data_IF_770327916681
#
_entry.id   IF_770327916681
#
_cell.length_a   1.000
_cell.length_b   1.000
_cell.length_c   1.000
_cell.angle_alpha   90.00
_cell.angle_beta   90.00
_cell.angle_gamma   90.00
#
_symmetry.space_group_name_H-M   'P 1'
#
loop_
_entity.id
_entity.type
_entity.pdbx_description
1 polymer ?
#
# COMPACT_ATOMS: atom_id res chain seq x y z
N UNK A 1 31.64 13.49 32.60
CA UNK A 1 31.14 11.81 33.31
C UNK A 1 29.76 12.46 34.45
N UNK A 2 29.01 12.22 34.39
CA UNK A 2 27.55 12.56 35.15
C UNK A 2 26.98 11.98 35.16
N UNK A 3 26.87 10.97 35.97
CA UNK A 3 26.54 9.31 36.72
C UNK A 3 25.46 9.69 36.71
N UNK A 4 23.90 9.59 36.35
CA UNK A 4 22.79 9.83 37.23
C UNK A 4 22.23 8.03 37.75
N UNK A 5 22.67 7.84 38.75
CA UNK A 5 22.69 6.68 39.35
C UNK A 5 21.03 6.68 39.83
N UNK A 6 20.14 5.81 38.71
CA UNK A 6 19.21 5.52 39.38
C UNK A 6 18.76 4.27 40.23
N UNK A 7 18.63 5.07 41.74
CA UNK A 7 18.07 4.14 42.75
C UNK A 7 16.55 3.41 43.03
N UNK A 8 16.65 2.07 43.02
CA UNK A 8 15.63 1.40 42.97
C UNK A 8 14.83 1.45 44.38
N UNK A 9 13.65 2.16 44.71
CA UNK A 9 12.99 2.09 46.25
C UNK A 9 12.19 1.16 46.41
N UNK A 10 12.09 0.84 47.76
CA UNK A 10 11.42 0.03 48.16
C UNK A 10 9.67 -0.04 48.04
N UNK A 11 9.03 -1.20 48.18
CA UNK A 11 7.74 -1.31 47.72
C UNK A 11 6.90 -0.49 48.59
N UNK A 12 6.14 0.43 48.17
CA UNK A 12 5.04 1.02 49.14
C UNK A 12 4.32 1.53 47.89
N UNK A 13 3.17 1.39 46.96
CA UNK A 13 2.51 2.25 46.11
C UNK A 13 2.31 3.62 46.17
N UNK A 14 2.63 4.03 47.17
CA UNK A 14 2.39 5.82 47.35
C UNK A 14 3.88 6.48 46.99
N UNK A 15 5.08 5.54 47.07
CA UNK A 15 6.06 6.12 46.67
C UNK A 15 6.46 5.68 45.44
N UNK A 16 5.94 4.50 44.51
CA UNK A 16 6.52 4.54 43.25
C UNK A 16 5.35 5.29 42.70
N UNK A 17 4.00 5.76 42.86
CA UNK A 17 3.63 7.04 42.17
C UNK A 17 4.41 8.32 41.62
N UNK A 18 5.08 8.92 43.22
CA UNK A 18 5.92 9.86 43.10
C UNK A 18 7.26 9.47 42.45
N UNK A 19 7.60 8.41 42.56
CA UNK A 19 8.96 7.58 41.92
C UNK A 19 8.70 7.94 40.30
N UNK A 20 7.84 7.42 39.79
CA UNK A 20 7.38 7.21 38.69
C UNK A 20 6.75 9.11 37.90
N UNK A 21 6.10 10.00 38.64
CA UNK A 21 6.37 11.15 38.51
C UNK A 21 7.24 11.83 38.03
N UNK A 22 8.65 11.94 39.19
CA UNK A 22 9.77 12.05 39.00
C UNK A 22 10.38 11.36 37.95
N UNK A 23 10.72 10.54 37.39
CA UNK A 23 10.99 9.61 36.08
C UNK A 23 10.40 10.28 34.97
N UNK A 24 9.22 10.19 35.16
CA UNK A 24 8.70 11.37 34.09
C UNK A 24 8.68 12.64 33.68
N UNK A 25 8.72 13.56 34.71
CA UNK A 25 9.17 14.61 34.27
C UNK A 25 11.33 14.78 34.43
N UNK A 26 11.75 13.50 34.71
CA UNK A 26 13.01 13.84 34.54
C UNK A 26 13.39 13.38 32.70
N UNK A 27 12.21 12.64 32.51
CA UNK A 27 12.00 12.57 30.77
C UNK A 27 11.77 13.48 29.79
N UNK A 28 10.37 14.25 30.46
CA UNK A 28 10.15 15.20 29.79
C UNK A 28 11.60 16.61 29.83
N UNK A 29 12.24 16.74 31.11
CA UNK A 29 12.49 17.75 30.73
C UNK A 29 14.68 17.26 30.02
N UNK A 30 14.70 15.96 29.62
CA UNK A 30 15.73 15.36 29.45
C UNK A 30 15.61 15.42 27.27
N UNK A 31 14.04 15.21 27.31
CA UNK A 31 13.54 14.73 26.05
C UNK A 31 12.62 15.27 25.17
N UNK A 32 12.09 16.59 25.65
CA UNK A 32 10.95 17.39 25.10
C UNK A 32 9.84 16.77 25.70
N UNK A 33 8.77 17.97 26.10
CA UNK A 33 7.58 17.07 25.83
C UNK A 33 6.74 16.50 25.02
N UNK A 34 6.11 15.44 25.71
CA UNK A 34 5.91 14.64 24.91
C UNK A 34 6.40 13.10 24.53
N UNK A 35 7.58 13.19 24.95
CA UNK A 35 8.57 11.70 24.99
C UNK A 35 8.47 10.59 25.75
N UNK A 36 7.53 10.76 26.83
CA UNK A 36 6.82 9.85 27.75
C UNK A 36 5.08 10.59 28.06
N UNK A 37 4.48 9.99 27.92
CA UNK A 37 2.91 9.46 28.01
C UNK A 37 2.44 8.48 28.39
N UNK A 38 1.00 8.58 29.22
CA UNK A 38 0.19 7.29 29.27
C UNK A 38 -0.44 7.74 27.69
N UNK A 39 -0.98 6.40 27.20
CA UNK A 39 -1.34 5.77 26.24
C UNK A 39 -2.81 6.02 25.95
N UNK A 40 -3.57 6.35 27.27
CA UNK A 40 -5.11 6.70 27.38
C UNK A 40 -4.90 8.15 27.96
N UNK A 41 -4.14 8.80 27.82
CA UNK A 41 -4.23 10.57 28.09
C UNK A 41 -4.49 11.31 26.93
N UNK A 42 -4.59 10.45 25.68
CA UNK A 42 -5.19 11.33 24.82
C UNK A 42 -6.57 11.46 24.63
N UNK A 43 -7.46 12.17 25.01
CA UNK A 43 -8.80 12.40 24.66
C UNK A 43 -9.09 12.09 23.83
N UNK A 44 -9.23 11.73 22.91
CA UNK A 44 -9.44 10.83 21.37
C UNK A 44 -8.17 9.80 21.02
N UNK A 45 -9.11 8.57 21.03
CA UNK A 45 -8.17 7.48 20.49
C UNK A 45 -7.40 8.17 19.73
N UNK A 46 -6.24 7.77 19.48
CA UNK A 46 -5.47 8.06 18.20
C UNK A 46 -5.78 7.41 17.04
N UNK A 47 -7.01 8.32 16.29
CA UNK A 47 -6.91 7.91 15.03
C UNK A 47 -6.07 8.13 13.71
N UNK A 48 -5.91 6.73 13.62
CA UNK A 48 -4.86 6.95 12.51
C UNK A 48 -5.18 7.62 11.35
N UNK A 49 -4.85 8.34 10.96
CA UNK A 49 -5.55 9.35 10.00
C UNK A 49 -4.79 8.50 8.38
N UNK A 50 -5.83 8.56 7.21
CA UNK A 50 -5.59 7.48 6.01
C UNK A 50 -5.65 8.28 4.75
N UNK A 51 -4.82 7.92 3.97
CA UNK A 51 -5.10 8.32 2.43
C UNK A 51 -6.00 6.93 1.76
N UNK A 52 -6.60 7.52 1.03
CA UNK A 52 -7.70 6.54 0.35
C UNK A 52 -6.57 6.48 -1.04
N UNK A 53 -6.85 4.98 -1.45
CA UNK A 53 -5.62 4.38 -2.12
C UNK A 53 -6.43 4.48 -3.86
N UNK A 54 -7.43 5.45 -4.08
CA UNK A 54 -8.42 5.09 -4.90
C UNK A 54 -9.14 3.77 -5.49
N UNK A 55 -8.74 2.56 -4.89
CA UNK A 55 -10.05 1.41 -4.28
C UNK A 55 -10.77 1.72 -3.70
N UNK A 56 -12.24 1.56 -3.54
CA UNK A 56 -12.83 1.09 -2.17
C UNK A 56 -13.16 0.22 -1.68
N UNK A 57 -12.76 -1.01 -2.16
CA UNK A 57 -12.59 -2.25 -2.02
C UNK A 57 -11.37 -2.35 -0.89
N UNK A 58 -10.02 -1.67 -1.21
CA UNK A 58 -8.95 -1.99 -0.90
C UNK A 58 -8.70 -1.04 0.58
N UNK A 59 -9.37 -0.04 0.18
CA UNK A 59 -9.96 1.22 1.56
C UNK A 59 -10.58 0.34 2.96
N UNK A 60 -11.56 -0.53 2.29
CA UNK A 60 -12.63 -0.94 3.24
C UNK A 60 -11.71 -2.45 3.84
N UNK A 61 -10.77 -3.12 2.96
CA UNK A 61 -9.87 -4.05 3.43
C UNK A 61 -9.15 -3.43 4.39
N UNK A 62 -8.35 -2.38 4.10
CA UNK A 62 -7.59 -1.74 4.81
C UNK A 62 -7.68 -1.32 6.50
N UNK A 63 -9.12 -1.08 6.75
CA UNK A 63 -10.10 -1.26 7.75
C UNK A 63 -10.21 0.19 8.88
N UNK A 64 -8.73 0.83 8.10
CA UNK A 64 -8.97 2.27 8.33
C UNK A 64 -9.65 3.50 7.29
N UNK A 65 -9.83 2.77 6.23
CA UNK A 65 -9.95 3.78 5.07
C UNK A 65 -9.21 4.21 3.68
N UNK A 66 -8.17 3.64 4.06
CA UNK A 66 -7.38 3.97 3.19
C UNK A 66 -5.59 3.87 3.88
N UNK A 67 -4.52 4.20 3.33
CA UNK A 67 -3.44 3.69 3.48
C UNK A 67 -2.90 4.66 4.68
N UNK A 68 -2.02 4.11 5.91
CA UNK A 68 -1.94 5.08 7.40
C UNK A 68 -1.13 5.99 6.96
N UNK A 69 -0.73 7.19 7.24
CA UNK A 69 -0.02 8.68 7.76
C UNK A 69 0.76 8.30 8.70
N UNK A 70 1.76 8.84 8.25
CA UNK A 70 2.56 8.83 9.26
C UNK A 70 3.57 7.34 9.41
N UNK A 71 3.44 6.82 8.53
CA UNK A 71 3.91 5.33 8.72
C UNK A 71 4.40 4.92 7.11
N UNK A 72 5.13 4.06 7.21
CA UNK A 72 5.59 3.23 5.85
C UNK A 72 4.92 2.29 5.58
N UNK A 73 4.59 2.07 3.64
CA UNK A 73 3.72 1.31 3.48
C UNK A 73 4.69 0.37 2.09
N UNK A 74 4.94 -1.03 1.62
CA UNK A 74 5.46 -1.68 0.58
C UNK A 74 3.99 -2.21 -0.57
N UNK A 75 4.22 -1.90 -1.57
CA UNK A 75 3.75 -2.21 -2.36
C UNK A 75 4.52 -3.35 -3.26
N UNK A 76 4.47 -4.47 -3.38
CA UNK A 76 5.21 -4.84 -4.19
C UNK A 76 4.64 -6.54 -5.11
N UNK A 77 5.10 -7.05 -6.19
CA UNK A 77 4.43 -7.71 -7.17
C UNK A 77 5.43 -7.74 -8.82
N UNK A 78 4.62 -8.82 -9.17
CA UNK A 78 5.04 -8.66 -10.64
C UNK A 78 5.08 -7.60 -11.49
N UNK A 79 6.20 -7.61 -12.89
CA UNK A 79 6.11 -6.05 -13.32
C UNK A 79 4.45 -6.40 -14.03
N UNK A 80 4.23 -5.10 -14.30
CA UNK A 80 2.75 -4.60 -15.10
C UNK A 80 1.64 -5.23 -14.25
N UNK A 81 2.03 -5.56 -13.00
CA UNK A 81 0.73 -5.76 -12.29
C UNK A 81 -0.36 -4.43 -11.38
N UNK A 82 0.33 -3.30 -11.75
CA UNK A 82 -0.07 -1.92 -11.31
C UNK A 82 0.56 -1.31 -9.92
N UNK A 83 1.57 -2.06 -9.34
CA UNK A 83 2.20 -0.95 -8.37
C UNK A 83 2.76 0.48 -8.77
N UNK A 84 2.99 0.87 -9.77
CA UNK A 84 2.93 2.10 -10.25
C UNK A 84 1.66 3.04 -10.39
N UNK A 85 0.88 2.53 -10.44
CA UNK A 85 -0.63 3.07 -10.94
C UNK A 85 -1.22 3.07 -9.72
N UNK A 86 -1.51 2.20 -8.61
CA UNK A 86 -1.93 2.09 -7.08
C UNK A 86 -1.01 3.12 -6.29
N UNK A 87 0.12 3.27 -6.74
CA UNK A 87 0.62 4.29 -5.89
C UNK A 87 0.55 5.74 -6.54
N UNK A 88 0.23 6.25 -7.69
CA UNK A 88 -0.18 7.40 -8.39
C UNK A 88 -1.79 7.52 -7.51
N UNK A 89 -2.55 6.65 -7.63
CA UNK A 89 -3.75 6.84 -7.08
C UNK A 89 -3.95 6.99 -5.58
N UNK A 90 -2.70 6.58 -4.78
CA UNK A 90 -2.61 7.54 -3.90
C UNK A 90 -1.96 8.91 -3.61
N UNK A 91 -1.02 9.17 -4.44
CA UNK A 91 -0.51 10.59 -4.61
C UNK A 91 -1.84 11.43 -4.72
N UNK A 92 -2.87 10.99 -5.86
CA UNK A 92 -4.02 11.65 -6.86
C UNK A 92 -4.95 12.05 -5.87
N UNK A 93 -5.33 11.34 -5.29
CA UNK A 93 -6.23 11.29 -4.04
C UNK A 93 -6.06 12.27 -2.91
N UNK A 94 -4.26 12.11 -2.26
CA UNK A 94 -3.86 12.93 -0.93
C UNK A 94 -3.49 14.56 -1.84
N UNK A 95 -3.19 14.87 -3.53
CA UNK A 95 -3.73 15.96 -3.89
C UNK A 95 -5.33 16.72 -3.99
N UNK A 96 -6.31 15.42 -4.13
CA UNK A 96 -7.31 15.74 -4.12
C UNK A 96 -7.92 17.01 -2.71
N UNK A 97 -7.28 16.05 -1.27
CA UNK A 97 -7.10 16.66 -0.36
C UNK A 97 -6.48 17.91 -0.07
N UNK A 98 -5.59 18.55 -0.75
CA UNK A 98 -4.96 19.17 -0.83
C UNK A 98 -3.33 19.33 -0.31
N UNK A 99 -3.06 17.96 -0.36
CA UNK A 99 -1.72 17.79 0.31
C UNK A 99 -0.44 17.81 -0.54
N UNK A 100 0.49 17.38 -0.33
CA UNK A 100 2.14 17.38 -0.60
C UNK A 100 2.39 16.75 -1.22
N UNK A 101 2.46 16.28 -2.33
CA UNK A 101 3.31 15.08 -2.87
C UNK A 101 4.95 14.82 -3.35
N UNK A 102 5.17 13.83 -3.07
CA UNK A 102 7.01 13.54 -3.55
C UNK A 102 7.22 12.46 -4.59
N UNK A 103 7.87 12.40 -5.49
CA UNK A 103 7.88 11.11 -6.18
C UNK A 103 9.60 10.46 -6.56
N UNK A 104 9.96 9.94 -6.06
CA UNK A 104 11.53 9.51 -6.35
C UNK A 104 11.74 8.06 -7.07
N UNK A 105 11.74 8.47 -8.28
CA UNK A 105 11.78 8.07 -9.75
C UNK A 105 13.32 7.09 -9.97
N UNK A 106 13.53 6.00 -9.04
CA UNK A 106 14.58 5.67 -9.02
C UNK A 106 14.52 4.25 -10.57
N UNK A 107 13.72 3.95 -11.15
CA UNK A 107 13.53 3.81 -12.13
C UNK A 107 13.22 4.62 -13.25
N UNK A 108 13.25 5.64 -13.51
CA UNK A 108 13.18 6.44 -14.66
C UNK A 108 12.33 6.43 -15.62
N UNK A 109 10.82 5.70 -14.95
CA UNK A 109 9.94 5.17 -15.84
C UNK A 109 8.88 5.68 -15.54
N UNK A 110 8.43 6.51 -14.96
CA UNK A 110 7.15 7.50 -14.66
C UNK A 110 6.98 8.45 -15.64
N UNK A 111 5.73 8.01 -16.12
CA UNK A 111 5.00 8.99 -17.27
C UNK A 111 4.13 10.29 -16.79
N UNK A 112 4.49 11.05 -17.18
CA UNK A 112 3.91 12.09 -16.38
C UNK A 112 2.13 12.33 -17.23
N UNK A 113 2.13 11.74 -18.80
CA UNK A 113 1.11 11.96 -19.17
C UNK A 113 0.24 10.88 -18.07
N UNK A 114 0.44 9.45 -18.31
CA UNK A 114 0.25 8.53 -17.58
C UNK A 114 -0.50 9.10 -15.92
N UNK A 115 0.40 9.75 -15.53
CA UNK A 115 0.65 9.74 -14.38
C UNK A 115 -1.60 11.24 -14.01
N UNK A 116 -1.01 12.15 -15.61
CA UNK A 116 -2.65 13.31 -15.28
C UNK A 116 -3.85 12.38 -15.69
N UNK A 117 -3.87 11.41 -16.57
CA UNK A 117 -4.86 10.35 -16.94
C UNK A 117 -5.15 9.81 -15.51
N UNK A 118 -4.40 9.61 -14.89
CA UNK A 118 -4.84 9.08 -13.15
C UNK A 118 -5.51 9.97 -12.42
N UNK A 119 -5.47 11.82 -12.68
CA UNK A 119 -5.65 12.58 -11.75
C UNK A 119 -4.68 13.24 -10.69
N UNK A 120 -3.31 12.74 -11.11
CA UNK A 120 -2.32 13.78 -10.20
C UNK A 120 -2.21 15.08 -10.86
N UNK A 121 -1.99 15.87 -10.08
CA UNK A 121 -1.55 17.26 -10.48
C UNK A 121 -0.39 16.89 -10.64
N UNK A 122 0.21 17.17 -12.39
CA UNK A 122 1.64 16.79 -12.16
C UNK A 122 2.42 17.89 -12.34
N UNK A 123 2.07 19.64 -12.35
CA UNK A 123 2.47 20.96 -11.66
C UNK A 123 2.65 21.19 -10.92
N UNK A 124 2.23 20.27 -9.64
CA UNK A 124 2.17 20.41 -8.12
C UNK A 124 3.51 19.15 -7.58
N UNK A 125 3.64 17.91 -8.60
CA UNK A 125 4.37 17.10 -8.18
C UNK A 125 5.49 17.16 -7.79
N UNK A 126 6.40 16.81 -7.22
CA UNK A 126 7.67 17.23 -6.77
C UNK A 126 8.30 15.61 -7.24
N UNK A 127 9.21 15.68 -8.18
CA UNK A 127 9.85 14.37 -8.59
C UNK A 127 11.51 14.71 -8.45
N UNK A 128 12.42 13.64 -8.41
CA UNK A 128 13.60 13.49 -7.98
C UNK A 128 14.33 12.19 -8.99
N UNK A 129 15.17 12.40 -9.51
CA UNK A 129 15.37 11.31 -10.58
C UNK A 129 16.73 11.21 -9.95
N UNK A 130 17.38 10.40 -8.99
CA UNK A 130 18.75 9.94 -8.37
C UNK A 130 19.41 9.47 -9.15
N UNK A 131 21.18 8.72 -9.01
CA UNK A 131 21.66 8.78 -9.66
C UNK A 131 21.98 7.28 -8.81
N UNK A 132 21.81 7.37 -7.76
CA UNK A 132 22.50 6.55 -6.46
C UNK A 132 21.20 6.15 -5.76
N UNK A 133 21.22 5.22 -4.80
CA UNK A 133 20.32 4.71 -3.92
C UNK A 133 20.83 5.12 -2.25
N UNK A 134 21.73 5.92 -1.87
CA UNK A 134 21.57 6.76 -0.96
C UNK A 134 21.71 7.62 -1.30
N UNK A 135 21.64 8.73 -2.56
CA UNK A 135 21.16 9.96 -2.67
C UNK A 135 19.64 10.00 -2.30
N UNK A 136 19.03 8.79 -3.16
CA UNK A 136 17.48 8.80 -2.70
C UNK A 136 16.91 8.58 -1.63
N UNK A 137 17.45 7.55 -0.99
CA UNK A 137 17.23 7.76 0.15
C UNK A 137 17.28 9.04 1.25
N UNK A 138 18.15 10.07 0.73
CA UNK A 138 18.64 10.94 1.43
C UNK A 138 17.63 12.06 0.99
N UNK A 139 17.60 12.56 -0.22
CA UNK A 139 16.33 13.29 -0.73
C UNK A 139 15.04 13.25 0.01
N UNK A 140 14.37 11.32 0.17
CA UNK A 140 13.48 11.29 0.85
C UNK A 140 13.47 11.50 2.01
N UNK A 141 14.59 11.37 3.07
CA UNK A 141 14.70 11.73 4.25
C UNK A 141 14.90 13.24 4.50
N UNK A 142 15.21 13.78 3.71
CA UNK A 142 14.86 15.48 3.85
C UNK A 142 13.70 16.36 3.11
N UNK A 143 13.01 15.73 2.09
CA UNK A 143 11.82 16.26 2.30
C UNK A 143 11.11 15.46 3.00
N UNK A 144 10.70 14.23 3.97
CA UNK A 144 9.76 14.10 4.86
C UNK A 144 10.39 14.80 6.51
N UNK A 145 11.57 15.26 6.67
CA UNK A 145 11.70 16.13 7.53
C UNK A 145 11.53 17.64 7.71
N UNK A 146 11.47 18.14 6.24
CA UNK A 146 10.60 19.50 6.35
C UNK A 146 9.21 19.77 6.67
N UNK A 147 8.58 18.73 6.82
CA UNK A 147 6.94 18.27 7.33
C UNK A 147 6.05 18.84 6.06
N UNK A 148 6.63 19.31 4.94
CA UNK A 148 5.50 19.85 3.97
C UNK A 148 5.23 18.43 2.83
N UNK A 149 5.96 17.34 3.12
CA UNK A 149 5.59 16.47 1.98
C UNK A 149 4.24 15.68 2.98
N UNK A 150 3.29 15.37 2.54
CA UNK A 150 2.12 14.26 2.67
C UNK A 150 1.96 13.34 2.50
N UNK A 151 2.51 12.83 0.76
CA UNK A 151 3.11 11.61 0.53
C UNK A 151 4.10 11.44 -0.02
N UNK A 152 4.92 10.56 -0.21
CA UNK A 152 6.00 10.19 -0.66
C UNK A 152 6.41 8.98 -0.64
N UNK A 153 6.56 8.66 -2.47
CA UNK A 153 6.84 7.51 -3.23
C UNK A 153 8.01 7.15 -3.61
N UNK A 154 8.43 6.23 -3.63
CA UNK A 154 10.20 5.60 -3.71
C UNK A 154 10.12 4.49 -5.03
N UNK A 155 9.90 4.58 -6.24
CA UNK A 155 9.75 3.93 -7.22
C UNK A 155 10.93 3.43 -7.63
N UNK A 156 11.77 2.81 -7.86
CA UNK A 156 11.39 1.25 -6.79
C UNK A 156 12.68 1.14 -6.43
N UNK A 157 12.37 0.19 -4.79
CA UNK A 157 13.72 -0.27 -4.09
C UNK A 157 14.51 -1.00 -4.91
N UNK A 158 14.43 -1.81 -5.61
CA UNK A 158 15.47 -2.65 -6.61
C UNK A 158 16.05 -1.65 -7.14
N UNK A 159 16.29 -0.53 -7.45
CA UNK A 159 16.40 0.48 -8.63
C UNK A 159 17.44 1.32 -6.94
N UNK A 160 17.10 1.32 -6.40
CA UNK A 160 18.21 1.74 -5.03
C UNK A 160 19.60 0.96 -5.08
N UNK A 161 20.54 1.06 -6.07
CA UNK A 161 21.81 1.01 -6.79
C UNK A 161 22.55 1.37 -5.74
N UNK A 162 23.42 0.72 -4.54
CA UNK A 162 24.57 1.57 -3.84
C UNK A 162 25.50 2.45 -4.94
N UNK A 163 26.20 3.32 -4.65
CA UNK A 163 26.97 4.04 -5.14
C UNK A 163 28.19 2.98 -5.30
N UNK A 164 28.80 2.21 -4.50
CA UNK A 164 29.74 1.25 -4.80
C UNK A 164 29.55 0.34 -5.70
N UNK A 165 28.48 -0.26 -6.21
CA UNK A 165 28.04 -0.68 -7.37
C UNK A 165 27.94 -0.29 -8.40
N UNK A 166 27.68 0.67 -8.59
CA UNK A 166 27.19 1.81 -9.91
C UNK A 166 28.65 1.90 -9.95
N UNK A 167 29.78 2.45 -9.37
CA UNK A 167 31.43 2.95 -9.69
C UNK A 167 31.99 1.84 -10.21
N UNK A 168 31.74 0.05 -9.44
CA UNK A 168 32.26 -0.95 -9.57
C UNK A 168 32.14 -1.78 -11.16
N UNK A 169 32.51 -2.63 -11.33
CA UNK A 169 32.92 -3.89 -12.69
C UNK A 169 31.59 -4.52 -12.46
N UNK A 170 31.32 -4.74 -13.66
CA UNK A 170 29.91 -5.68 -13.58
C UNK A 170 30.81 -7.19 -13.44
N UNK A 171 30.52 -8.11 -12.40
CA UNK A 171 31.01 -9.21 -11.62
C UNK A 171 31.46 -9.03 -9.75
N UNK A 172 31.41 -7.64 -9.89
CA UNK A 172 32.05 -7.33 -8.77
C UNK A 172 31.20 -7.69 -7.29
N UNK A 173 31.75 -8.47 -6.24
CA UNK A 173 30.75 -9.46 -5.43
C UNK A 173 30.66 -8.47 -4.09
N UNK A 174 29.31 -7.65 -4.93
CA UNK A 174 29.29 -6.66 -3.66
C UNK A 174 27.69 -6.98 -2.72
N UNK A 175 27.96 -8.53 -1.40
CA UNK A 175 27.14 -9.37 -1.11
C UNK A 175 26.72 -8.28 -0.18
N UNK A 176 25.04 -8.13 -0.25
CA UNK A 176 23.86 -7.41 0.61
C UNK A 176 24.49 -6.03 0.93
N UNK A 177 24.85 -5.13 0.19
CA UNK A 177 25.07 -3.97 0.58
C UNK A 177 23.97 -3.29 0.46
N UNK A 178 22.64 -3.49 -0.89
CA UNK A 178 21.47 -2.93 -0.98
C UNK A 178 20.60 -2.80 0.43
N UNK A 179 20.76 -4.19 1.04
CA UNK A 179 20.11 -4.84 2.06
C UNK A 179 20.86 -3.61 3.77
N UNK A 180 21.93 -3.34 3.82
CA UNK A 180 22.73 -2.73 4.41
C UNK A 180 22.06 -0.88 4.49
N UNK A 181 22.53 -0.54 3.34
CA UNK A 181 21.84 0.64 3.11
C UNK A 181 20.24 0.94 3.32
N UNK A 182 19.71 -0.04 2.42
CA UNK A 182 18.19 -0.01 3.43
C UNK A 182 17.38 0.03 5.01
N UNK A 183 18.71 -0.71 5.48
CA UNK A 183 18.19 -1.00 6.84
C UNK A 183 18.94 0.17 7.80
N UNK A 184 20.03 0.78 7.18
CA UNK A 184 20.15 2.44 7.74
C UNK A 184 19.38 3.22 7.70
N UNK A 185 19.09 2.92 6.54
CA UNK A 185 18.14 4.48 5.91
C UNK A 185 16.52 4.28 6.89
N UNK A 186 16.15 3.01 6.63
CA UNK A 186 14.68 2.79 6.91
C UNK A 186 14.85 3.21 8.41
N UNK A 187 15.80 3.00 9.53
CA UNK A 187 16.07 3.25 10.61
C UNK A 187 16.27 4.98 11.47
N UNK A 188 16.65 5.56 10.16
CA UNK A 188 16.18 7.23 10.09
C UNK A 188 15.07 7.64 10.01
N UNK A 189 14.83 7.30 8.61
CA UNK A 189 13.35 7.40 7.82
C UNK A 189 12.40 6.94 8.80
N UNK A 190 12.09 5.87 9.49
CA UNK A 190 10.80 6.14 10.54
C UNK A 190 10.43 6.72 11.32
N UNK A 191 11.23 7.42 12.02
CA UNK A 191 11.29 8.45 13.15
C UNK A 191 10.61 9.98 12.52
N UNK A 192 11.90 10.07 11.43
CA UNK A 192 11.30 11.50 10.30
C UNK A 192 9.32 10.97 9.68
N UNK A 193 9.29 10.19 9.47
CA UNK A 193 7.87 9.66 9.03
C UNK A 193 6.79 10.16 10.30
N UNK A 194 7.07 9.91 11.06
CA UNK A 194 6.16 9.16 12.20
C UNK A 194 6.21 10.64 12.49
N UNK A 195 7.18 11.66 12.90
CA UNK A 195 7.27 13.27 12.90
C UNK A 195 6.54 14.08 12.36
N UNK A 196 6.23 13.95 11.20
CA UNK A 196 6.39 14.98 10.03
C UNK A 196 4.52 14.27 9.47
N UNK A 197 3.97 13.45 9.94
CA UNK A 197 2.51 12.74 9.80
C UNK A 197 2.48 12.25 8.59
N UNK A 198 4.17 11.69 7.34
CA UNK A 198 4.17 11.83 6.11
C UNK A 198 3.87 10.30 5.89
N UNK A 199 3.13 9.67 5.16
CA UNK A 199 2.62 8.79 4.44
C UNK A 199 3.97 8.32 3.39
N UNK A 200 4.87 7.66 3.47
CA UNK A 200 5.85 6.60 2.47
C UNK A 200 4.91 5.32 1.52
N UNK A 201 5.20 5.62 0.18
CA UNK A 201 4.88 4.28 0.06
C UNK A 201 6.08 3.61 -0.69
N UNK A 202 6.89 2.86 -0.53
CA UNK A 202 8.24 2.06 -1.56
C UNK A 202 7.33 0.93 -2.09
N UNK A 203 7.33 1.29 -3.61
CA UNK A 203 7.21 0.04 -4.72
C UNK A 203 8.32 -0.88 -4.90
N UNK A 204 7.87 -1.92 -4.57
CA UNK A 204 9.30 -3.27 -4.80
C UNK A 204 8.98 -3.96 -5.89
N UNK A 205 9.88 -5.05 -6.32
CA UNK A 205 9.89 -5.95 -7.15
C UNK A 205 10.16 -7.52 -6.29
N UNK A 206 9.60 -8.54 -7.38
CA UNK A 206 9.54 -9.91 -6.61
C UNK A 206 11.12 -10.36 -6.76
N UNK A 207 11.49 -11.55 -6.33
CA UNK A 207 12.52 -11.98 -6.78
C UNK A 207 12.73 -13.75 -6.16
N UNK A 208 12.81 -14.40 -6.80
CA UNK A 208 13.12 -15.58 -6.35
C UNK A 208 14.57 -16.04 -5.19
N UNK A 209 14.21 -16.77 -3.92
CA UNK A 209 15.48 -17.58 -3.57
C UNK A 209 15.74 -18.34 -4.30
N UNK A 210 17.00 -18.67 -4.08
CA UNK A 210 17.06 -19.83 -4.91
C UNK A 210 17.68 -20.91 -3.73
N UNK A 211 17.30 -22.24 -3.80
CA UNK A 211 17.25 -23.15 -2.77
C UNK A 211 16.21 -23.37 -1.77
N UNK A 212 15.03 -22.86 -2.00
CA UNK A 212 13.64 -23.24 -1.18
C UNK A 212 13.45 -24.39 -1.46
N UNK A 213 12.99 -25.56 -0.81
CA UNK A 213 12.60 -26.72 -1.10
C UNK A 213 10.90 -26.50 -0.31
N UNK A 214 10.97 -25.82 0.42
CA UNK A 214 9.31 -25.99 1.21
C UNK A 214 8.81 -24.08 1.41
N UNK A 215 7.62 -24.29 1.11
CA UNK A 215 7.05 -22.85 1.11
C UNK A 215 6.69 -22.09 -0.12
N UNK A 216 6.93 -20.62 -0.27
CA UNK A 216 6.84 -19.95 -1.24
C UNK A 216 8.71 -19.06 -1.33
N UNK A 217 8.83 -19.56 -2.82
CA UNK A 217 10.21 -18.82 -2.54
C UNK A 217 10.39 -17.54 -2.83
N UNK A 218 9.36 -16.91 -3.44
CA UNK A 218 9.37 -15.31 -3.54
C UNK A 218 9.92 -14.22 -2.47
N UNK A 219 10.46 -13.37 -3.03
CA UNK A 219 11.21 -12.17 -1.83
C UNK A 219 10.66 -11.07 -2.78
N UNK A 220 11.67 -9.70 -1.64
CA UNK A 220 11.48 -8.70 -2.47
C UNK A 220 12.69 -8.45 -2.13
N UNK A 221 12.99 -6.89 -2.63
CA UNK A 221 14.62 -6.70 -3.01
C UNK A 221 14.56 -5.39 -1.79
N UNK A 222 15.94 -5.17 -1.53
CA UNK A 222 16.63 -4.25 -0.16
C UNK A 222 16.72 -4.90 1.04
N UNK A 223 16.88 -6.37 0.98
CA UNK A 223 16.37 -7.53 2.43
C UNK A 223 15.12 -7.28 3.22
N UNK A 224 15.38 -7.24 4.28
CA UNK A 224 14.21 -7.84 5.09
C UNK A 224 13.74 -6.63 6.11
N UNK A 225 14.40 -5.46 6.26
CA UNK A 225 14.32 -4.54 6.59
C UNK A 225 12.92 -3.59 6.34
N UNK A 226 12.71 -3.15 5.11
CA UNK A 226 11.71 -3.07 4.67
C UNK A 226 9.86 -3.38 5.04
N UNK A 227 10.12 -4.83 5.25
CA UNK A 227 9.10 -6.02 5.93
C UNK A 227 8.96 -6.00 7.03
N UNK A 228 9.57 -5.29 8.22
CA UNK A 228 9.42 -5.04 9.34
C UNK A 228 9.15 -3.39 9.47
N UNK A 229 9.81 -2.53 8.78
CA UNK A 229 9.22 -1.02 9.13
C UNK A 229 8.21 -1.04 8.22
N UNK A 230 7.57 -1.25 7.21
CA UNK A 230 6.41 -1.37 6.58
C UNK A 230 4.98 -1.80 7.75
N UNK A 231 4.21 -0.71 8.06
CA UNK A 231 2.79 -0.72 8.77
C UNK A 231 2.04 -1.31 7.90
N UNK A 232 1.67 -1.12 6.32
CA UNK A 232 1.41 -2.19 5.79
C UNK A 232 1.80 -2.81 4.35
N UNK A 233 1.49 -3.72 4.06
CA UNK A 233 2.38 -4.53 2.76
C UNK A 233 1.59 -4.90 2.15
N UNK A 234 1.44 -5.01 0.55
CA UNK A 234 0.53 -4.91 -0.02
C UNK A 234 0.93 -5.84 -1.38
N UNK A 235 0.30 -7.49 -1.76
CA UNK A 235 0.63 -7.95 -2.52
C UNK A 235 0.23 -7.93 -3.94
N UNK A 236 0.50 -7.18 -5.08
CA UNK A 236 -0.32 -7.01 -6.16
C UNK A 236 0.23 -7.54 -7.24
N UNK A 237 -0.86 -8.29 -8.15
CA UNK A 237 -0.91 -9.32 -9.26
C UNK A 237 -2.27 -9.34 -10.35
N UNK A 238 -1.60 -8.50 -11.14
CA UNK A 238 -2.34 -9.03 -12.36
C UNK A 238 -3.19 -10.73 -12.37
N UNK A 239 -4.33 -11.15 -12.86
CA UNK A 239 -4.79 -12.50 -12.44
C UNK A 239 -5.51 -12.84 -13.82
N UNK A 240 -6.06 -11.52 -14.56
CA UNK A 240 -6.80 -11.31 -16.10
C UNK A 240 -6.51 -10.28 -17.02
N UNK A 241 -6.84 -10.31 -18.13
CA UNK A 241 -7.20 -9.21 -18.66
C UNK A 241 -8.72 -8.56 -19.22
N UNK A 242 -8.95 -7.96 -19.24
CA UNK A 242 -9.88 -7.45 -19.35
C UNK A 242 -10.00 -6.75 -21.59
N UNK A 243 -11.01 -6.81 -21.88
CA UNK A 243 -11.48 -7.53 -23.00
C UNK A 243 -12.74 -6.85 -23.29
N UNK A 244 -12.00 -5.83 -24.37
CA UNK A 244 -13.85 -5.21 -25.32
C UNK A 244 -13.62 -6.08 -26.35
N UNK A 245 -14.05 -7.19 -27.11
CA UNK A 245 -14.51 -7.74 -28.65
C UNK A 245 -12.99 -8.26 -27.73
N UNK A 246 -11.73 -7.94 -29.20
CA UNK A 246 -10.80 -8.50 -29.57
C UNK A 246 -9.54 -7.44 -28.80
N UNK A 247 -10.12 -6.03 -28.24
CA UNK A 247 -8.91 -5.49 -27.99
C UNK A 247 -8.81 -5.69 -26.19
N UNK A 248 -7.62 -5.32 -25.89
CA UNK A 248 -7.15 -5.73 -24.32
C UNK A 248 -6.99 -4.36 -23.41
N UNK A 249 -8.29 -3.77 -22.99
CA UNK A 249 -8.48 -2.44 -22.57
C UNK A 249 -7.80 -2.29 -21.11
N UNK A 250 -7.63 -3.24 -20.65
CA UNK A 250 -7.05 -3.45 -19.05
C UNK A 250 -6.68 -4.55 -18.50
N UNK A 251 -6.32 -4.94 -17.09
CA UNK A 251 -5.98 -5.97 -16.57
C UNK A 251 -7.08 -5.98 -15.21
N UNK A 252 -7.47 -7.21 -15.08
CA UNK A 252 -8.17 -7.76 -13.73
C UNK A 252 -7.12 -8.27 -12.72
N UNK A 253 -6.99 -7.12 -11.52
CA UNK A 253 -5.89 -7.22 -10.74
C UNK A 253 -6.47 -7.85 -9.48
N UNK A 254 -5.39 -8.42 -8.84
CA UNK A 254 -5.94 -8.82 -7.17
C UNK A 254 -5.15 -8.00 -6.02
N UNK A 255 -5.48 -7.49 -5.19
CA UNK A 255 -4.17 -7.00 -4.30
C UNK A 255 -5.18 -7.92 -2.43
N UNK A 256 -3.54 -8.55 -2.25
CA UNK A 256 -3.57 -8.93 -1.34
C UNK A 256 -3.03 -7.89 0.36
N UNK A 257 -3.39 -7.97 1.20
CA UNK A 257 -2.86 -7.08 2.34
C UNK A 257 -2.26 -8.03 3.54
N UNK A 258 -0.72 -8.16 2.89
CA UNK A 258 -0.18 -9.18 3.37
C UNK A 258 0.64 -9.10 5.00
N UNK A 259 0.52 -7.54 4.99
CA UNK A 259 0.81 -7.18 6.51
C UNK A 259 -0.28 -5.92 6.51
N UNK A 260 -0.64 -5.69 8.14
CA UNK A 260 -1.40 -4.75 8.41
C UNK A 260 -1.27 -4.79 9.66
N UNK A 261 -0.86 -3.20 10.57
CA UNK A 261 -0.53 -2.79 11.48
C UNK A 261 -1.96 -2.09 12.24
N UNK A 262 -2.23 -1.47 11.13
CA UNK A 262 -3.46 -0.64 11.92
C UNK A 262 -5.28 -1.47 11.75
N UNK A 263 -5.27 -2.94 11.37
CA UNK A 263 -6.08 -3.19 11.10
C UNK A 263 -6.01 -4.74 10.75
N UNK A 264 -6.59 -5.95 11.00
CA UNK A 264 -6.74 -7.49 10.33
C UNK A 264 -5.57 -7.45 8.94
N UNK A 265 -5.29 -8.27 9.14
CA UNK A 265 -4.56 -8.44 7.66
C UNK A 265 -5.35 -9.68 7.38
N UNK A 266 -4.36 -10.18 5.98
CA UNK A 266 -5.09 -11.22 5.17
C UNK A 266 -5.56 -10.73 4.11
N UNK A 267 -6.71 -10.04 4.17
CA UNK A 267 -7.76 -9.84 3.16
C UNK A 267 -7.13 -9.57 2.02
N UNK A 268 -8.40 -9.94 0.78
CA UNK A 268 -7.98 -9.92 -0.53
C UNK A 268 -8.53 -9.44 -1.17
N UNK A 269 -8.45 -8.40 -2.14
CA UNK A 269 -9.71 -7.27 -3.03
C UNK A 269 -8.83 -7.83 -4.47
N UNK A 270 -10.06 -7.33 -5.50
CA UNK A 270 -10.17 -7.85 -6.86
C UNK A 270 -10.77 -6.03 -7.13
N UNK A 271 -10.55 -5.84 -8.31
CA UNK A 271 -10.45 -4.36 -8.88
C UNK A 271 -9.70 -4.62 -10.46
N UNK A 272 -10.65 -3.55 -10.95
CA UNK A 272 -10.19 -3.46 -12.38
C UNK A 272 -9.08 -2.37 -12.63
N UNK A 273 -7.57 -2.35 -13.33
CA UNK A 273 -7.14 -1.39 -13.66
C UNK A 273 -7.72 -1.48 -15.40
N UNK A 274 -7.79 -0.12 -15.75
CA UNK A 274 -8.18 -0.30 -16.94
C UNK A 274 -6.86 0.87 -17.80
N UNK A 275 -6.26 0.70 -18.99
CA UNK A 275 -5.49 1.62 -19.59
C UNK A 275 -5.96 2.90 -19.85
N UNK A 276 -5.05 3.64 -19.15
CA UNK A 276 -5.75 5.41 -19.21
C UNK A 276 -6.81 5.57 -18.25
N UNK A 277 -7.25 5.43 -17.78
CA UNK A 277 -7.99 5.32 -17.07
C UNK A 277 -8.04 5.38 -15.93
N UNK A 278 -6.89 3.89 -15.44
CA UNK A 278 -6.56 4.09 -13.92
C UNK A 278 -7.65 2.25 -13.49
N UNK A 279 -7.38 2.86 -11.71
CA UNK A 279 -8.60 2.05 -10.82
C UNK A 279 -9.86 2.33 -11.65
N UNK A 280 -10.28 1.13 -11.39
CA UNK A 280 -12.45 1.35 -12.21
C UNK A 280 -12.77 1.39 -11.22
N UNK A 281 -12.87 2.16 -10.22
CA UNK A 281 -13.99 3.03 -8.78
C UNK A 281 -15.31 2.49 -9.41
N UNK A 282 -15.62 2.62 -10.22
CA UNK A 282 -17.51 2.17 -10.98
C UNK A 282 -17.66 1.15 -11.02
N UNK A 283 -16.29 -0.13 -11.41
CA UNK A 283 -16.51 -1.25 -11.43
C UNK A 283 -16.48 -1.68 -10.12
N UNK A 284 -15.73 -1.05 -8.92
CA UNK A 284 -15.68 -1.71 -8.12
C UNK A 284 -17.31 -1.37 -7.29
N UNK A 285 -17.77 -0.79 -7.10
CA UNK A 285 -19.21 -0.20 -6.87
C UNK A 285 -20.12 -0.98 -6.83
N UNK A 286 -20.13 -1.37 -8.16
CA UNK A 286 -20.97 -2.34 -8.96
C UNK A 286 -20.64 -4.16 -8.27
N UNK A 287 -19.39 -4.60 -8.09
CA UNK A 287 -18.97 -5.56 -7.70
C UNK A 287 -19.08 -5.70 -6.24
N UNK A 288 -18.67 -4.49 -5.39
CA UNK A 288 -19.20 -4.64 -4.19
C UNK A 288 -20.69 -4.19 -3.72
N UNK A 289 -21.57 -3.67 -4.95
CA UNK A 289 -22.62 -3.40 -4.29
C UNK A 289 -23.73 -4.49 -4.65
N UNK A 290 -23.01 -5.58 -5.73
CA UNK A 290 -24.11 -7.06 -5.66
C UNK A 290 -23.24 -7.16 -4.38
N UNK A 291 -21.80 -7.62 -3.48
CA UNK A 291 -22.10 -8.41 -2.78
C UNK A 291 -22.72 -7.71 -1.40
N UNK A 292 -23.15 -6.83 -1.20
CA UNK A 292 -23.61 -5.83 -0.24
C UNK A 292 -25.18 -6.32 0.00
N UNK A 293 -25.35 -6.88 -1.00
CA UNK A 293 -27.55 -6.35 -1.29
C UNK A 293 -27.77 -5.20 -2.06
N UNK A 294 -26.75 -4.41 -2.52
CA UNK A 294 -27.15 -3.07 -2.50
C UNK A 294 -27.69 -3.32 -4.29
N UNK A 295 -27.07 -3.36 -5.17
CA UNK A 295 -27.35 -3.42 -6.30
C UNK A 295 -27.82 -4.88 -6.65
N UNK A 296 -28.64 -5.01 -7.04
CA UNK A 296 -29.60 -6.33 -7.48
C UNK A 296 -28.93 -6.92 -8.84
N UNK A 297 -28.51 -8.23 -9.02
CA UNK A 297 -28.32 -8.53 -10.24
C UNK A 297 -28.85 -9.92 -10.56
N UNK A 298 -30.13 -9.81 -11.80
CA UNK A 298 -30.64 -10.52 -12.25
C UNK A 298 -30.33 -10.99 -14.06
N UNK A 299 -29.70 -12.34 -13.55
CA UNK A 299 -29.10 -12.94 -14.93
C UNK A 299 -27.85 -12.13 -15.35
N UNK A 300 -28.25 -11.43 -16.12
CA UNK A 300 -27.06 -10.10 -17.10
C UNK A 300 -27.85 -9.11 -16.75
N UNK A 301 -28.61 -8.51 -16.12
CA UNK A 301 -29.40 -7.23 -15.56
C UNK A 301 -28.76 -6.74 -14.27
N UNK A 302 -28.27 -5.71 -14.63
CA UNK A 302 -28.02 -5.05 -13.10
C UNK A 302 -29.19 -4.03 -12.36
N UNK A 303 -29.73 -3.75 -11.62
CA UNK A 303 -30.58 -2.83 -10.71
C UNK A 303 -30.33 -2.04 -9.90
N UNK A 304 -30.56 -0.84 -9.02
CA UNK A 304 -30.71 -0.41 -8.08
C UNK A 304 -31.80 0.25 -8.00
N UNK A 305 -32.33 0.29 -6.73
CA UNK A 305 -33.51 0.62 -6.15
C UNK A 305 -34.77 0.82 -7.15
N UNK A 306 -34.96 -0.88 -7.39
CA UNK A 306 -35.94 -0.96 -8.40
C UNK A 306 -35.80 -0.67 -9.80
N UNK A 307 -34.57 0.44 -10.62
CA UNK A 307 -34.42 0.73 -11.42
C UNK A 307 -33.12 0.01 -12.47
N UNK A 308 -33.47 -0.33 -13.48
CA UNK A 308 -32.13 -1.01 -14.54
C UNK A 308 -31.50 -0.05 -14.60
N UNK A 309 -30.21 -0.14 -14.32
CA UNK A 309 -28.81 0.60 -14.06
C UNK A 309 -28.12 -0.25 -15.58
N UNK A 310 -28.45 -1.28 -15.99
CA UNK A 310 -27.59 -1.49 -16.85
C UNK A 310 -27.75 -3.48 -17.44
N UNK A 311 -27.84 -3.74 -18.94
CA UNK A 311 -27.51 -4.76 -19.07
C UNK A 311 -25.63 -5.31 -19.43
N UNK A 312 -25.49 -5.71 -18.34
CA UNK A 312 -23.75 -6.17 -18.47
C UNK A 312 -23.04 -5.43 -17.36
N UNK A 313 -21.78 -5.68 -16.54
CA UNK A 313 -21.16 -5.23 -15.95
C UNK A 313 -20.87 -3.90 -16.50
N UNK A 314 -20.16 -3.60 -18.18
CA UNK A 314 -19.73 -2.57 -19.00
C UNK A 314 -21.25 -1.53 -18.75
N UNK A 315 -21.96 -1.76 -19.39
CA UNK A 315 -23.50 -1.07 -19.36
C UNK A 315 -24.07 -0.23 -18.00
N UNK A 316 -23.59 -0.98 -17.06
CA UNK A 316 -23.87 -0.56 -15.38
C UNK A 316 -22.83 0.14 -14.91
N UNK A 317 -21.30 0.63 -15.40
CA UNK A 317 -19.96 0.77 -15.37
C UNK A 317 -20.55 2.53 -16.06
N UNK A 318 -20.90 2.36 -16.85
CA UNK A 318 -21.18 3.51 -17.82
C UNK A 318 -22.53 4.50 -17.30
N UNK A 319 -23.40 3.47 -16.63
CA UNK A 319 -24.28 4.48 -15.70
C UNK A 319 -23.65 4.85 -14.69
N UNK A 320 -23.10 4.24 -14.13
CA UNK A 320 -22.76 5.29 -12.84
C UNK A 320 -21.24 6.05 -13.05
N UNK A 321 -20.83 6.57 -14.21
CA UNK A 321 -20.03 7.33 -14.57
C UNK A 321 -20.87 8.46 -15.23
N UNK A 322 -22.19 8.19 -15.54
CA UNK A 322 -22.97 9.25 -16.27
C UNK A 322 -24.20 9.66 -15.10
N UNK A 323 -24.32 9.23 -14.11
CA UNK A 323 -24.86 9.42 -12.74
C UNK A 323 -24.04 9.51 -11.32
N UNK A 324 -23.79 10.39 -11.22
CA UNK A 324 -22.28 10.38 -9.85
C UNK A 324 -23.46 10.59 -8.98
N UNK A 325 -24.33 11.16 -8.65
CA UNK A 325 -25.19 11.17 -7.44
C UNK A 325 -25.79 9.36 -7.05
N UNK A 326 -26.23 8.82 -7.85
CA UNK A 326 -26.76 7.44 -8.00
C UNK A 326 -25.06 6.57 -7.47
N UNK A 327 -24.01 6.90 -8.06
CA UNK A 327 -22.51 6.49 -8.05
C UNK A 327 -22.70 6.78 -6.60
N UNK A 328 -22.47 7.68 -6.03
CA UNK A 328 -22.45 8.62 -4.60
C UNK A 328 -23.40 7.71 -3.41
N UNK A 329 -24.64 7.92 -3.28
CA UNK A 329 -25.17 6.74 -3.00
C UNK A 329 -24.59 5.39 -2.28
N UNK A 330 -24.84 5.08 -3.65
CA UNK A 330 -24.54 3.71 -3.69
C UNK A 330 -22.66 3.75 -2.81
N UNK A 331 -22.04 4.54 -3.44
CA UNK A 331 -20.73 4.01 -2.39
C UNK A 331 -20.91 4.38 -0.96
N UNK A 332 -21.65 5.25 -0.78
CA UNK A 332 -21.74 5.73 0.95
C UNK A 332 -22.91 4.48 1.70
N UNK A 333 -23.91 4.22 0.91
CA UNK A 333 -24.05 2.70 1.41
C UNK A 333 -23.14 1.21 1.25
N UNK A 334 -22.40 1.43 0.61
CA UNK A 334 -21.27 0.53 0.58
C UNK A 334 -20.46 0.74 2.00
N UNK A 335 -20.00 1.96 1.98
CA UNK A 335 -19.12 2.23 3.11
C UNK A 335 -19.53 1.86 4.68
N UNK A 336 -20.93 2.06 4.85
CA UNK A 336 -21.80 1.92 5.65
C UNK A 336 -21.93 0.58 6.09
N UNK A 337 -21.77 -0.32 4.95
CA UNK A 337 -21.95 -1.64 5.50
C UNK A 337 -20.15 -2.80 5.13
N UNK A 338 -19.54 -1.67 5.29
CA UNK A 338 -17.58 -2.21 5.43
C UNK A 338 -17.37 -3.07 6.25
N UNK A 339 -18.34 -2.92 7.32
CA UNK A 339 -17.54 -4.37 8.57
C UNK A 339 -18.12 -5.51 7.77
N UNK A 340 -19.17 -5.80 7.47
CA UNK A 340 -20.05 -7.08 6.90
C UNK A 340 -18.79 -7.67 5.50
N UNK A 341 -18.60 -6.50 4.87
CA UNK A 341 -18.10 -6.30 3.24
C UNK A 341 -16.18 -6.89 3.40
N UNK A 342 -16.13 -6.39 4.82
CA UNK A 342 -14.29 -6.49 5.61
C UNK A 342 -14.21 -8.06 5.71
N UNK A 343 -15.79 -9.06 6.21
CA UNK A 343 -15.42 -10.16 6.92
C UNK A 343 -15.05 -10.93 5.45
N UNK A 344 -16.39 -11.14 4.27
CA UNK A 344 -16.24 -11.67 3.08
C UNK A 344 -14.75 -11.56 2.29
N UNK A 345 -14.10 -10.11 2.64
CA UNK A 345 -12.87 -10.40 1.85
C UNK A 345 -11.46 -11.28 2.63
N UNK A 346 -12.01 -11.99 3.37
CA UNK A 346 -10.77 -12.87 4.32
C UNK A 346 -11.10 -14.87 3.76
N UNK A 347 -11.89 -14.80 2.81
CA UNK A 347 -11.91 -15.81 2.28
C UNK A 347 -11.86 -15.85 1.17
N UNK A 348 -11.17 -16.76 0.12
CA UNK A 348 -10.65 -16.73 -1.08
C UNK A 348 -11.56 -16.82 -1.86
N UNK A 349 -11.83 -16.00 -3.13
CA UNK A 349 -13.07 -16.22 -3.76
C UNK A 349 -13.36 -18.07 -4.19
N UNK A 350 -14.44 -18.47 -3.93
CA UNK A 350 -14.66 -19.86 -4.38
C UNK A 350 -14.40 -20.19 -6.08
N UNK A 351 -14.22 -21.02 -6.50
CA UNK A 351 -13.44 -21.42 -8.07
C UNK A 351 -15.09 -21.61 -8.33
N UNK A 352 -15.73 -20.40 -9.17
CA UNK A 352 -17.12 -20.94 -9.76
C UNK A 352 -16.77 -22.09 -11.10
N UNK A 353 -16.80 -23.24 -10.91
CA UNK A 353 -16.90 -24.28 -11.65
C UNK A 353 -16.09 -24.58 -13.31
N UNK A 354 -15.52 -25.27 -13.35
CA UNK A 354 -14.77 -25.52 -14.20
C UNK A 354 -13.93 -26.66 -14.52
N UNK A 355 -14.17 -27.59 -14.72
CA UNK A 355 -13.46 -28.98 -15.50
C UNK A 355 -12.17 -29.51 -14.93
N UNK A 356 -11.95 -31.20 -14.44
CA UNK A 356 -10.56 -31.34 -13.75
C UNK A 356 -10.19 -31.79 -15.55
N UNK A 357 -9.10 -30.88 -15.55
CA UNK A 357 -8.25 -30.95 -16.41
C UNK A 357 -6.95 -32.31 -16.44
N UNK A 358 -7.07 -33.64 -16.57
CA UNK A 358 -6.25 -34.63 -15.89
C UNK A 358 -4.93 -34.16 -16.56
N UNK A 359 -3.85 -34.02 -15.54
CA UNK A 359 -2.58 -34.43 -15.63
C UNK A 359 -1.77 -35.71 -16.68
N UNK A 360 -1.40 -35.56 -18.08
CA UNK A 360 -1.38 -36.16 -18.79
C UNK A 360 0.36 -36.55 -18.85
N UNK A 361 0.83 -37.36 -18.17
CA UNK A 361 1.95 -37.92 -18.09
C UNK A 361 2.61 -37.87 -19.52
N UNK A 362 3.37 -37.09 -19.82
CA UNK A 362 4.50 -37.28 -20.88
C UNK A 362 5.94 -38.06 -20.46
N UNK A 363 5.46 -39.84 -20.47
CA UNK A 363 6.74 -40.41 -20.16
C UNK A 363 7.77 -40.40 -21.78
N UNK A 364 8.64 -39.85 -21.35
CA UNK A 364 9.88 -39.95 -22.72
C UNK A 364 10.09 -41.09 -23.28
N UNK A 365 10.14 -41.73 -24.29
CA UNK A 365 10.24 -43.04 -24.54
C UNK A 365 11.84 -42.92 -24.77
N UNK A 366 12.71 -43.37 -23.81
CA UNK A 366 14.45 -43.83 -24.56
C UNK A 366 14.54 -45.05 -25.05
N UNK A 367 14.48 -45.17 -26.64
CA UNK A 367 15.00 -46.67 -26.72
C UNK A 367 15.87 -46.22 -28.34
N UNK A 368 16.46 -46.36 -28.73
CA UNK A 368 17.51 -46.45 -29.18
C UNK A 368 19.15 -45.90 -29.53
#
# INVERSE_FOLDING_TARGET
MTEAALRLVDKNDIDKEKALEAALGQIERSFGKGSVMKLGQHDNAIEIEAVSTGSIGLDIALGIGGLPRGRGVEIYGPESSGKTTLALHAVAEAQKTGGTCAFVDAEHALDPVYAQKLGVNVEELLISQPDAGEQALEIADTLVRSGAIDVLVVDSVAALVPRAELEGEMGDHHVGLQARLMSQALRKLTSSVAKSNCLIIFINQIRMKIGVMFGSPETTTGGNALKFYSSVRLDIRRIGAIKDKDDVIGNHTRVKVVKNKVAPPFKIIEFDILYGEGISKMGELIDLGVKADIVEKSGSWYSYDSQRIGQGRENARQFLKDNPEVAATIEFKIRENAGLLAGEMMTPPETVGGGEASEAEEKGDVGE
#
